data_IF_650576130095
#
_entry.id   IF_650576130095
#
_cell.length_a   1.000
_cell.length_b   1.000
_cell.length_c   1.000
_cell.angle_alpha   90.00
_cell.angle_beta   90.00
_cell.angle_gamma   90.00
#
_symmetry.space_group_name_H-M   'P 1'
#
loop_
_entity.id
_entity.type
_entity.pdbx_description
1 polymer ?
#
# COMPACT_ATOMS: atom_id res chain seq x y z
N UNK A 1 -42.65 -10.36 28.53
CA UNK A 1 -43.49 -11.20 27.86
C UNK A 1 -43.03 -11.79 26.91
N UNK A 2 -42.14 -12.54 26.45
CA UNK A 2 -42.57 -14.05 26.92
C UNK A 2 -43.42 -14.57 25.19
N UNK A 3 -42.40 -15.74 24.61
CA UNK A 3 -42.28 -16.63 24.68
C UNK A 3 -41.75 -17.14 23.88
N UNK A 4 -40.49 -17.87 23.91
CA UNK A 4 -40.50 -19.28 23.57
C UNK A 4 -40.39 -20.29 22.32
N UNK A 5 -39.48 -20.26 21.83
CA UNK A 5 -38.27 -21.53 21.95
C UNK A 5 -39.08 -22.79 20.86
N UNK A 6 -37.86 -23.47 20.18
CA UNK A 6 -37.63 -24.08 19.88
C UNK A 6 -36.51 -24.80 19.15
N UNK A 7 -35.44 -25.27 19.22
CA UNK A 7 -35.08 -26.01 18.33
C UNK A 7 -34.24 -27.42 19.25
N UNK A 8 -34.57 -28.78 18.32
CA UNK A 8 -34.27 -29.76 18.63
C UNK A 8 -33.17 -30.03 18.95
N UNK A 9 -32.21 -30.67 19.75
CA UNK A 9 -30.90 -31.54 19.66
C UNK A 9 -31.55 -32.90 19.51
N UNK A 10 -30.30 -33.00 18.50
CA UNK A 10 -29.77 -34.26 17.30
C UNK A 10 -28.74 -34.51 18.36
N UNK A 11 -29.00 -36.19 18.73
CA UNK A 11 -27.99 -37.01 19.35
C UNK A 11 -26.62 -37.30 18.54
N UNK A 12 -25.19 -36.95 18.79
CA UNK A 12 -24.18 -37.59 18.76
C UNK A 12 -24.50 -38.99 18.77
N UNK A 13 -23.75 -40.12 18.56
CA UNK A 13 -23.44 -41.66 18.26
C UNK A 13 -22.22 -41.50 19.06
N UNK A 14 -21.56 -41.95 19.68
CA UNK A 14 -20.40 -42.48 20.08
C UNK A 14 -19.47 -43.45 19.42
N UNK A 15 -18.06 -43.20 18.83
CA UNK A 15 -17.20 -44.64 18.17
C UNK A 15 -16.05 -44.92 19.30
N UNK A 16 -16.30 -45.41 20.03
CA UNK A 16 -14.92 -46.68 20.77
C UNK A 16 -14.19 -47.21 19.55
N UNK A 17 -13.20 -46.76 19.05
CA UNK A 17 -12.31 -47.46 19.13
C UNK A 17 -10.72 -46.69 19.25
N UNK A 18 -9.48 -47.31 19.06
CA UNK A 18 -8.62 -47.19 19.52
C UNK A 18 -7.60 -46.56 18.63
N UNK A 19 -7.18 -44.99 18.97
CA UNK A 19 -5.88 -44.10 18.24
C UNK A 19 -4.67 -44.46 18.96
N UNK A 20 -3.50 -44.97 18.38
CA UNK A 20 -2.79 -44.52 18.85
C UNK A 20 -2.09 -43.00 18.78
N UNK A 21 -1.66 -42.55 19.95
CA UNK A 21 -0.87 -41.55 20.14
C UNK A 21 0.49 -41.30 19.21
N UNK A 22 0.19 -40.38 18.15
CA UNK A 22 1.07 -39.62 17.49
C UNK A 22 0.70 -37.90 18.11
N UNK A 23 2.13 -37.54 18.56
CA UNK A 23 2.23 -36.13 19.12
C UNK A 23 1.72 -35.06 18.12
N UNK A 24 0.62 -34.30 18.35
CA UNK A 24 0.40 -33.06 17.74
C UNK A 24 0.92 -32.41 17.72
N UNK A 25 1.86 -32.31 16.36
CA UNK A 25 2.91 -31.35 16.31
C UNK A 25 2.20 -30.03 15.79
N UNK A 26 2.56 -29.17 16.93
CA UNK A 26 2.50 -27.50 16.96
C UNK A 26 2.53 -26.96 15.50
N UNK A 27 1.77 -26.96 14.37
CA UNK A 27 2.01 -26.42 13.36
C UNK A 27 1.62 -25.06 13.55
N UNK A 28 2.46 -23.98 13.06
CA UNK A 28 2.99 -22.42 13.15
C UNK A 28 1.74 -22.23 12.07
N UNK A 29 0.74 -21.60 12.17
CA UNK A 29 -0.17 -20.71 11.67
C UNK A 29 0.25 -19.86 11.39
N UNK A 30 0.62 -18.80 10.50
CA UNK A 30 0.83 -17.78 9.92
C UNK A 30 -0.46 -16.79 9.85
N UNK A 31 -1.66 -16.34 11.03
CA UNK A 31 -2.70 -15.57 10.69
C UNK A 31 -1.92 -14.39 10.54
N UNK A 32 -2.44 -13.50 9.90
CA UNK A 32 -2.28 -12.38 9.70
C UNK A 32 -3.60 -11.50 9.90
N UNK A 33 -3.73 -11.55 11.97
CA UNK A 33 -4.37 -10.36 12.44
C UNK A 33 -3.42 -9.01 12.78
N UNK A 34 -4.18 -7.90 12.29
CA UNK A 34 -3.83 -6.60 13.16
C UNK A 34 -4.12 -6.28 14.63
N UNK A 35 -2.70 -6.74 15.01
CA UNK A 35 -2.52 -6.05 16.60
C UNK A 35 -1.36 -7.31 16.91
N UNK A 36 0.10 -6.35 16.24
CA UNK A 36 1.06 -6.61 17.26
C UNK A 36 1.75 -5.34 17.96
N UNK A 37 2.21 -6.05 19.59
CA UNK A 37 2.93 -4.83 20.22
C UNK A 37 4.59 -4.85 20.16
N UNK A 38 5.10 -4.06 19.37
CA UNK A 38 6.48 -3.73 18.97
C UNK A 38 7.27 -4.07 20.30
N UNK A 39 8.06 -5.76 20.62
CA UNK A 39 9.34 -5.20 21.27
C UNK A 39 10.24 -4.55 21.06
N UNK A 40 10.98 -3.66 21.04
CA UNK A 40 12.03 -2.98 20.17
C UNK A 40 13.45 -3.21 20.34
N UNK A 41 13.54 -4.91 20.78
CA UNK A 41 14.66 -5.28 21.37
C UNK A 41 15.34 -6.24 20.61
N UNK A 42 14.53 -6.37 19.39
CA UNK A 42 14.89 -7.36 18.60
C UNK A 42 15.19 -6.84 17.17
N UNK A 43 15.24 -5.24 16.38
CA UNK A 43 15.66 -5.14 15.32
C UNK A 43 17.16 -5.22 15.27
N UNK A 44 17.17 -6.18 14.42
CA UNK A 44 18.61 -5.87 13.75
C UNK A 44 18.88 -5.05 13.04
N UNK A 45 20.03 -4.28 13.19
CA UNK A 45 20.35 -3.08 11.98
C UNK A 45 19.99 -3.67 10.41
N UNK A 46 19.20 -2.75 9.88
CA UNK A 46 19.00 -2.76 8.72
C UNK A 46 20.30 -2.89 7.22
N UNK A 47 19.85 -3.80 6.25
CA UNK A 47 21.85 -3.59 5.53
C UNK A 47 21.72 -2.21 5.23
N UNK A 48 23.43 -1.50 5.48
CA UNK A 48 23.53 -0.59 5.12
C UNK A 48 23.68 -0.57 3.64
N UNK A 49 22.46 -0.39 3.06
CA UNK A 49 22.60 -0.18 1.37
C UNK A 49 23.81 1.06 0.93
N UNK A 50 25.01 0.84 1.43
CA UNK A 50 26.30 1.88 0.77
C UNK A 50 26.17 1.07 -0.26
N UNK A 51 25.95 1.22 -2.16
CA UNK A 51 26.49 1.30 -3.01
C UNK A 51 26.27 1.98 -3.65
N UNK A 52 27.11 2.51 -3.88
CA UNK A 52 27.12 3.79 -4.63
C UNK A 52 26.88 3.75 -6.46
N UNK A 53 25.62 4.22 -6.54
CA UNK A 53 25.23 4.08 -7.70
C UNK A 53 25.45 4.87 -8.72
N UNK A 54 26.16 4.78 -9.64
CA UNK A 54 27.64 5.42 -10.48
C UNK A 54 26.51 6.58 -11.55
N UNK A 55 26.15 7.67 -11.23
CA UNK A 55 25.11 8.80 -11.95
C UNK A 55 25.48 8.96 -13.21
N UNK A 56 24.78 8.07 -14.03
CA UNK A 56 24.74 8.28 -15.11
C UNK A 56 23.97 9.57 -15.69
N UNK A 57 24.81 10.58 -16.13
CA UNK A 57 24.36 11.21 -16.89
C UNK A 57 23.60 11.15 -18.15
N UNK A 58 22.85 11.11 -18.88
CA UNK A 58 22.01 11.48 -19.80
C UNK A 58 20.63 11.60 -20.31
N UNK A 59 19.97 12.65 -20.18
CA UNK A 59 18.32 12.68 -20.60
C UNK A 59 17.29 12.68 -20.01
N UNK A 60 17.05 12.74 -19.22
CA UNK A 60 15.84 13.26 -18.12
C UNK A 60 15.72 13.95 -16.87
N UNK A 61 15.57 15.00 -16.69
CA UNK A 61 15.65 15.72 -15.35
C UNK A 61 14.53 15.30 -14.21
N UNK A 62 15.18 13.81 -13.72
CA UNK A 62 14.33 13.28 -12.58
C UNK A 62 14.16 13.69 -11.61
N UNK A 63 13.11 13.79 -10.96
CA UNK A 63 12.94 14.63 -9.67
C UNK A 63 11.91 13.70 -9.04
N UNK A 64 11.93 13.54 -7.45
CA UNK A 64 11.51 12.59 -6.40
C UNK A 64 10.61 14.04 -5.53
N UNK A 65 9.21 13.23 -5.12
CA UNK A 65 9.27 14.80 -4.20
C UNK A 65 8.12 14.06 -3.38
N UNK A 66 8.00 14.15 -1.85
CA UNK A 66 7.21 13.44 -0.94
C UNK A 66 6.63 13.87 -0.35
N UNK A 67 5.31 14.09 -0.19
CA UNK A 67 4.26 14.35 0.45
C UNK A 67 4.53 14.40 1.97
N UNK A 68 3.60 14.33 3.38
CA UNK A 68 3.65 14.33 4.11
C UNK A 68 3.45 12.97 5.12
N UNK A 69 2.56 11.88 3.99
CA UNK A 69 1.97 10.67 4.65
C UNK A 69 3.41 9.60 5.07
N UNK A 70 4.07 9.64 4.61
CA UNK A 70 5.67 8.82 4.40
C UNK A 70 6.31 9.59 3.98
N UNK A 71 7.17 10.51 4.95
CA UNK A 71 8.59 11.07 4.28
C UNK A 71 9.86 9.79 4.27
N UNK A 72 9.87 8.91 5.28
CA UNK A 72 10.54 8.08 5.53
C UNK A 72 10.90 7.12 4.12
N UNK A 73 10.07 6.67 3.94
CA UNK A 73 9.61 5.66 2.40
C UNK A 73 10.43 6.57 1.36
N UNK A 74 9.88 7.89 1.20
CA UNK A 74 9.96 8.94 0.05
C UNK A 74 11.69 8.89 0.43
N UNK A 75 12.42 9.16 1.68
CA UNK A 75 13.84 9.32 1.34
C UNK A 75 14.52 7.98 1.25
N UNK A 76 14.21 7.00 1.68
CA UNK A 76 14.86 5.33 1.20
C UNK A 76 14.33 5.31 -0.19
N UNK A 77 14.19 5.62 -0.88
CA UNK A 77 13.68 5.12 -2.81
C UNK A 77 14.58 6.48 -3.12
N UNK A 78 14.83 7.97 -2.55
CA UNK A 78 16.00 8.65 -3.60
C UNK A 78 17.29 8.20 -2.91
N UNK A 79 17.61 7.65 -1.91
CA UNK A 79 18.50 7.21 -1.42
C UNK A 79 18.83 5.54 -2.25
N UNK A 80 18.29 5.16 -2.69
CA UNK A 80 18.56 3.91 -3.31
C UNK A 80 18.56 4.18 -4.79
N UNK A 81 18.29 5.61 -5.04
CA UNK A 81 18.53 6.13 -6.53
C UNK A 81 20.10 6.82 -6.41
N UNK A 82 20.76 7.04 -5.80
CA UNK A 82 21.68 7.93 -5.29
C UNK A 82 21.57 9.92 -5.53
N UNK A 83 19.83 9.94 -5.08
CA UNK A 83 18.93 11.53 -5.20
C UNK A 83 18.89 11.72 -3.88
N UNK A 84 18.50 12.62 -3.98
CA UNK A 84 18.07 13.74 -3.05
C UNK A 84 16.41 14.33 -3.30
N UNK A 85 15.82 13.80 -2.50
CA UNK A 85 14.52 14.40 -2.24
C UNK A 85 14.54 16.28 -2.82
N UNK A 86 13.52 16.27 -3.82
CA UNK A 86 13.37 17.60 -3.85
C UNK A 86 12.26 18.39 -2.54
N UNK A 87 12.69 19.70 -2.68
CA UNK A 87 12.48 20.59 -2.30
C UNK A 87 10.69 21.15 -2.13
N UNK A 88 10.21 20.77 -1.09
CA UNK A 88 8.20 21.06 -1.22
C UNK A 88 7.90 21.19 0.09
N UNK A 89 7.34 22.71 0.27
CA UNK A 89 6.98 22.88 1.41
C UNK A 89 5.10 22.54 1.40
N UNK A 90 4.86 22.09 2.55
CA UNK A 90 3.34 21.59 2.82
C UNK A 90 3.31 22.05 4.05
N UNK A 91 2.47 23.21 3.92
CA UNK A 91 1.52 23.61 5.29
C UNK A 91 0.48 22.97 5.10
N UNK A 92 -0.75 23.45 6.58
CA UNK A 92 -1.77 23.30 6.66
C UNK A 92 -2.13 24.92 7.48
N UNK A 93 -3.17 25.30 6.21
CA UNK A 93 -3.58 26.41 7.09
C UNK A 93 -4.65 26.42 8.40
N UNK A 94 -5.12 27.31 9.38
CA UNK A 94 -5.55 27.60 10.34
C UNK A 94 -7.09 26.74 10.27
N UNK A 95 -7.89 26.49 9.32
CA UNK A 95 -8.91 26.16 8.77
C UNK A 95 -9.03 24.68 7.79
N UNK A 96 -7.74 24.08 7.98
CA UNK A 96 -7.38 22.79 7.50
C UNK A 96 -7.08 22.82 6.25
N UNK A 97 -6.90 23.99 5.28
CA UNK A 97 -6.76 23.37 3.82
C UNK A 97 -5.09 23.39 3.72
N UNK A 98 -4.78 23.02 2.37
CA UNK A 98 -3.56 22.37 2.34
C UNK A 98 -2.98 23.59 1.22
N UNK A 99 -1.85 23.70 1.76
CA UNK A 99 -0.75 24.69 0.48
C UNK A 99 0.33 23.72 0.50
N UNK A 100 0.45 23.86 -0.69
CA UNK A 100 1.49 23.16 -1.74
C UNK A 100 2.32 23.99 -1.86
N UNK A 101 3.90 24.11 -2.04
CA UNK A 101 5.00 24.98 -2.99
C UNK A 101 6.03 24.12 -3.48
N UNK A 102 6.07 23.62 -4.72
CA UNK A 102 7.84 24.01 -5.04
C UNK A 102 8.26 24.66 -4.93
N UNK A 103 9.73 24.30 -4.17
CA UNK A 103 10.74 25.48 -4.07
C UNK A 103 12.01 25.21 -5.25
N UNK A 104 11.67 24.47 -6.11
CA UNK A 104 12.38 24.36 -7.32
C UNK A 104 12.15 24.11 -8.71
N UNK A 105 12.55 24.12 -9.54
CA UNK A 105 11.72 24.20 -10.87
C UNK A 105 11.78 22.82 -11.33
N UNK A 106 10.38 22.25 -11.62
CA UNK A 106 10.53 21.28 -12.58
C UNK A 106 10.21 21.37 -13.90
N UNK A 107 9.94 22.73 -14.58
CA UNK A 107 10.01 22.33 -16.18
C UNK A 107 10.58 21.70 -16.64
N UNK A 108 10.16 20.69 -17.75
CA UNK A 108 10.70 19.56 -18.22
C UNK A 108 11.19 18.52 -17.75
N UNK A 109 10.86 18.31 -16.07
CA UNK A 109 11.03 17.41 -15.61
C UNK A 109 10.39 16.12 -15.98
N UNK A 110 10.70 14.99 -15.32
CA UNK A 110 10.18 13.97 -15.48
C UNK A 110 9.99 13.61 -13.10
N UNK A 111 8.93 13.89 -13.00
CA UNK A 111 8.53 14.19 -11.61
C UNK A 111 7.64 12.99 -10.96
N UNK A 112 8.30 12.53 -9.83
CA UNK A 112 7.53 11.13 -8.75
C UNK A 112 7.47 11.54 -7.94
N UNK A 113 6.30 11.36 -7.34
CA UNK A 113 5.62 12.30 -6.29
C UNK A 113 4.93 10.79 -5.49
N UNK A 114 5.93 10.86 -3.89
CA UNK A 114 5.44 9.51 -3.26
C UNK A 114 4.76 10.09 -2.24
N UNK A 115 3.58 9.69 -2.24
CA UNK A 115 2.38 9.53 -1.11
C UNK A 115 1.32 8.92 -1.46
N UNK A 116 1.15 8.01 -0.38
CA UNK A 116 0.42 6.97 0.36
C UNK A 116 -0.92 7.45 0.94
N UNK A 117 -2.17 7.15 0.40
CA UNK A 117 -3.30 7.40 0.74
C UNK A 117 -3.98 7.00 1.69
N UNK A 118 -3.38 6.53 2.69
CA UNK A 118 -3.47 6.16 4.25
C UNK A 118 -4.03 7.10 5.14
N UNK A 119 -4.91 6.64 5.90
CA UNK A 119 -5.30 7.77 7.18
C UNK A 119 -4.48 8.53 7.47
N UNK A 120 -4.93 9.75 7.70
CA UNK A 120 -5.85 10.19 6.86
C UNK A 120 -6.54 10.89 6.12
N UNK A 121 -6.93 9.80 5.41
CA UNK A 121 -7.11 9.26 3.45
C UNK A 121 -7.42 10.78 2.77
N UNK A 122 -8.38 11.37 3.15
CA UNK A 122 -8.56 12.32 2.70
C UNK A 122 -7.96 13.47 2.60
N UNK A 123 -7.00 13.88 3.53
CA UNK A 123 -5.89 14.95 3.57
C UNK A 123 -4.82 14.66 3.09
N UNK A 124 -4.32 13.10 2.89
CA UNK A 124 -3.17 12.60 2.22
C UNK A 124 -3.91 12.72 0.74
N UNK A 125 -5.18 12.14 0.59
CA UNK A 125 -5.45 12.15 -1.09
C UNK A 125 -5.43 13.75 -1.53
N UNK A 126 -5.83 14.49 -0.67
CA UNK A 126 -6.49 15.87 -1.47
C UNK A 126 -4.62 16.84 -2.07
N UNK A 127 -4.03 16.15 -0.69
CA UNK A 127 -2.62 16.63 -0.54
C UNK A 127 -1.78 15.50 -1.89
N UNK A 128 -1.87 14.79 -2.41
CA UNK A 128 -1.70 14.27 -3.47
C UNK A 128 -2.19 15.19 -4.75
N UNK A 129 -3.32 15.17 -5.12
CA UNK A 129 -3.98 16.09 -5.76
C UNK A 129 -3.40 17.66 -6.16
N UNK A 130 -3.27 18.15 -5.01
CA UNK A 130 -2.90 19.72 -5.17
C UNK A 130 -1.10 19.45 -5.34
N UNK A 131 -0.30 18.75 -5.18
CA UNK A 131 1.13 18.38 -5.56
C UNK A 131 0.91 18.29 -7.12
N UNK A 132 -0.02 17.36 -7.42
CA UNK A 132 -0.02 16.58 -9.01
C UNK A 132 0.13 18.09 -9.86
N UNK A 133 -1.01 18.94 -9.35
CA UNK A 133 -1.67 20.31 -10.27
C UNK A 133 -0.73 21.40 -9.97
N UNK A 134 0.29 21.90 -8.96
CA UNK A 134 1.40 22.26 -8.81
C UNK A 134 2.40 21.82 -9.50
N UNK A 135 2.48 20.65 -10.08
CA UNK A 135 4.17 20.04 -11.15
C UNK A 135 3.54 20.47 -12.22
N UNK A 136 1.84 20.38 -12.35
CA UNK A 136 1.56 20.46 -13.84
C UNK A 136 1.72 21.94 -14.35
N UNK A 137 0.93 23.02 -13.15
CA UNK A 137 1.10 24.61 -13.41
C UNK A 137 2.72 24.64 -13.39
N UNK A 138 3.48 24.12 -13.06
CA UNK A 138 4.77 24.18 -12.97
C UNK A 138 5.24 23.66 -14.63
N UNK A 139 4.82 23.17 -15.48
CA UNK A 139 5.40 22.62 -16.32
C UNK A 139 6.35 21.25 -16.83
N UNK A 140 5.67 20.59 -15.52
CA UNK A 140 6.77 19.44 -15.48
C UNK A 140 6.11 18.35 -17.32
N UNK A 141 7.20 17.79 -17.41
CA UNK A 141 6.88 17.06 -18.55
C UNK A 141 5.87 15.59 -18.19
N UNK A 142 6.55 14.73 -16.92
CA UNK A 142 5.10 13.93 -16.58
C UNK A 142 5.40 13.55 -15.30
N UNK A 143 4.31 13.72 -14.60
CA UNK A 143 4.14 13.54 -13.22
C UNK A 143 3.42 11.58 -13.52
N UNK A 144 4.33 11.26 -12.15
CA UNK A 144 4.10 9.66 -11.56
C UNK A 144 3.32 9.82 -10.24
N UNK A 145 2.58 9.47 -9.98
CA UNK A 145 2.10 9.33 -8.75
C UNK A 145 2.39 7.69 -8.03
N UNK A 146 3.29 8.03 -7.23
CA UNK A 146 3.82 6.72 -6.39
C UNK A 146 3.00 6.57 -5.20
N UNK A 147 2.07 5.83 -5.29
CA UNK A 147 0.84 5.73 -4.32
C UNK A 147 1.23 3.93 -3.38
N UNK A 148 2.05 3.67 -2.78
CA UNK A 148 2.49 3.08 -1.64
C UNK A 148 1.30 1.77 -1.17
N UNK A 149 0.13 3.00 -0.52
CA UNK A 149 -1.28 2.47 -0.27
C UNK A 149 -2.28 2.94 -0.65
N UNK A 150 -2.61 2.49 -2.12
CA UNK A 150 -4.29 3.14 -2.58
C UNK A 150 -5.35 3.23 -1.30
N UNK A 151 -5.40 4.04 -0.38
CA UNK A 151 -6.99 4.33 0.01
C UNK A 151 -7.86 4.73 -0.86
N UNK A 152 -9.49 3.94 -0.22
CA UNK A 152 -10.21 3.33 -1.06
C UNK A 152 -10.53 2.32 -1.84
N UNK A 153 -9.66 1.06 -1.55
CA UNK A 153 -9.17 0.38 -2.66
C UNK A 153 -10.46 -0.37 -2.60
N UNK A 154 -10.78 -0.70 -1.03
CA UNK A 154 -12.14 -1.70 -0.21
C UNK A 154 -13.14 -1.26 -1.08
N UNK A 155 -13.37 -0.33 -2.00
CA UNK A 155 -14.73 0.34 -2.76
C UNK A 155 -14.70 0.53 -3.63
N UNK A 156 -14.29 -0.55 -4.45
CA UNK A 156 -14.32 -1.12 -5.82
C UNK A 156 -14.97 -1.55 -6.37
N UNK A 157 -16.05 -1.76 -5.88
CA UNK A 157 -17.49 -2.76 -6.53
C UNK A 157 -18.84 -2.30 -5.56
N UNK A 158 -19.82 -2.23 -6.19
CA UNK A 158 -21.08 -1.90 -5.37
C UNK A 158 -21.50 -3.21 -4.82
N UNK A 159 -21.89 -3.32 -3.62
CA UNK A 159 -21.74 -4.20 -3.08
C UNK A 159 -23.60 -4.65 -2.95
N UNK A 160 -24.24 -3.34 -2.83
CA UNK A 160 -25.81 -3.21 -2.88
C UNK A 160 -26.02 -2.23 -3.72
N UNK A 161 -27.25 -2.10 -4.05
CA UNK A 161 -27.97 -0.96 -5.05
C UNK A 161 -27.71 0.43 -4.18
N UNK A 162 -27.59 1.52 -5.33
CA UNK A 162 -27.04 3.52 -4.95
C UNK A 162 -25.71 3.45 -4.03
N UNK A 163 -24.88 2.59 -3.91
CA UNK A 163 -23.55 2.63 -3.44
C UNK A 163 -22.61 2.92 -4.78
N UNK A 164 -21.66 4.09 -4.09
CA UNK A 164 -20.75 4.94 -4.87
C UNK A 164 -19.31 3.40 -5.22
N UNK A 165 -18.40 3.60 -5.81
CA UNK A 165 -17.51 3.40 -6.17
C UNK A 165 -16.44 4.20 -6.17
N UNK A 166 -15.99 3.92 -5.13
CA UNK A 166 -14.93 5.18 -4.32
C UNK A 166 -13.48 4.99 -4.87
N UNK A 167 -13.11 3.57 -5.22
CA UNK A 167 -11.80 3.79 -5.47
C UNK A 167 -11.90 3.61 -7.39
N UNK A 168 -12.71 3.59 -8.14
CA UNK A 168 -13.01 4.53 -9.70
C UNK A 168 -12.75 6.02 -8.96
N UNK A 169 -13.75 6.56 -8.40
CA UNK A 169 -13.82 7.77 -8.04
C UNK A 169 -12.43 8.77 -8.03
N UNK A 170 -11.46 7.93 -7.11
CA UNK A 170 -10.38 8.38 -6.69
C UNK A 170 -9.30 8.18 -7.76
N UNK A 171 -9.53 7.55 -8.78
CA UNK A 171 -8.77 7.07 -10.36
C UNK A 171 -8.62 8.24 -10.54
N UNK A 172 -10.10 8.58 -11.22
CA UNK A 172 -10.36 10.06 -12.10
C UNK A 172 -9.88 11.17 -11.52
N UNK A 173 -10.12 11.25 -10.61
CA UNK A 173 -9.90 12.73 -9.73
C UNK A 173 -7.94 12.36 -10.11
N UNK A 174 -7.09 11.42 -9.58
CA UNK A 174 -5.77 11.57 -9.69
C UNK A 174 -5.38 11.72 -11.12
N UNK A 175 -5.91 10.70 -12.06
CA UNK A 175 -6.30 11.17 -13.38
C UNK A 175 -6.27 12.89 -14.11
N UNK A 176 -7.15 13.23 -13.71
CA UNK A 176 -7.95 14.78 -13.65
C UNK A 176 -7.03 15.72 -13.39
N UNK A 177 -6.44 16.21 -12.16
CA UNK A 177 -5.48 15.95 -12.00
C UNK A 177 -4.08 16.65 -12.43
N UNK A 178 -4.00 15.82 -13.24
CA UNK A 178 -3.22 15.37 -14.49
C UNK A 178 -2.15 14.45 -14.35
N UNK A 179 -1.98 13.37 -13.33
CA UNK A 179 -1.24 12.16 -13.63
C UNK A 179 -0.87 11.53 -14.44
N UNK A 180 -0.10 11.33 -15.32
CA UNK A 180 0.67 10.53 -16.40
C UNK A 180 0.01 9.29 -15.85
N UNK A 181 0.91 8.71 -14.85
CA UNK A 181 1.26 7.46 -14.66
C UNK A 181 0.94 7.16 -13.55
N UNK A 182 0.33 6.29 -12.68
CA UNK A 182 0.63 5.74 -11.47
C UNK A 182 1.49 4.44 -11.26
N UNK A 183 1.94 4.64 -9.81
CA UNK A 183 2.60 3.22 -9.64
C UNK A 183 1.90 3.32 -7.93
N UNK A 184 1.33 1.75 -7.84
CA UNK A 184 0.68 1.88 -6.96
C UNK A 184 1.61 0.11 -6.24
N UNK A 185 0.92 -0.28 -4.96
CA UNK A 185 2.13 -1.91 -4.34
C UNK A 185 0.39 -2.68 -3.75
N UNK A 186 0.55 -3.59 -4.78
CA UNK A 186 -0.48 -4.45 -3.77
C UNK A 186 -2.16 -3.74 -3.25
N UNK A 187 -2.79 -3.79 -5.05
CA UNK A 187 -3.99 -3.32 -4.96
C UNK A 187 -4.71 -4.75 -4.56
N UNK A 188 -6.02 -3.94 -3.93
CA UNK A 188 -6.65 -4.90 -2.80
C UNK A 188 -7.36 -5.38 -4.18
N UNK A 189 -7.37 -5.30 -5.33
CA UNK A 189 -7.81 -5.78 -6.26
C UNK A 189 -7.34 -5.79 -7.65
N UNK A 190 -6.92 -6.53 -8.74
CA UNK A 190 -6.62 -6.44 -9.70
C UNK A 190 -6.94 -5.81 -10.80
N UNK A 191 -8.53 -5.23 -10.29
CA UNK A 191 -9.13 -5.15 -11.46
C UNK A 191 -9.21 -3.14 -11.01
N UNK A 192 -8.88 -3.17 -10.41
CA UNK A 192 -8.65 -1.77 -9.98
C UNK A 192 -7.56 -0.93 -10.73
N UNK A 193 -6.69 -1.61 -11.62
CA UNK A 193 -5.99 -1.18 -12.39
C UNK A 193 -6.91 -0.52 -13.80
N UNK A 194 -7.77 -0.86 -13.86
CA UNK A 194 -8.83 -0.30 -15.15
C UNK A 194 -9.77 0.38 -14.85
N UNK A 195 -9.51 0.97 -13.46
CA UNK A 195 -10.21 2.28 -13.21
C UNK A 195 -9.38 3.48 -13.82
N UNK A 196 -7.93 3.49 -14.15
CA UNK A 196 -7.49 4.47 -14.88
C UNK A 196 -7.09 4.21 -16.02
N UNK A 197 -7.18 5.55 -16.76
CA UNK A 197 -7.57 5.80 -18.05
C UNK A 197 -6.08 5.92 -18.51
N UNK A 198 -5.01 6.44 -18.07
CA UNK A 198 -3.18 6.47 -18.02
C UNK A 198 -3.10 5.36 -17.43
N UNK A 199 -1.39 4.88 -17.73
CA UNK A 199 -0.63 3.67 -17.15
C UNK A 199 -0.47 3.30 -15.80
N UNK A 200 -0.73 2.37 -15.53
CA UNK A 200 -0.62 1.48 -14.36
C UNK A 200 0.62 0.59 -13.88
N UNK A 201 1.65 0.82 -13.04
CA UNK A 201 2.66 -0.22 -12.37
C UNK A 201 2.10 -0.74 -11.42
N UNK A 202 1.46 -1.88 -11.30
CA UNK A 202 0.87 -2.61 -10.06
C UNK A 202 2.48 -3.60 -9.59
N UNK A 203 3.26 -3.06 -8.50
CA UNK A 203 4.11 -4.01 -7.85
C UNK A 203 4.07 -4.36 -6.92
N UNK A 204 3.94 -5.96 -6.69
CA UNK A 204 3.42 -6.86 -5.61
C UNK A 204 4.59 -7.22 -4.56
N UNK A 205 4.40 -7.05 -3.08
CA UNK A 205 5.57 -7.12 -2.53
C UNK A 205 5.49 -8.83 -1.56
N UNK A 206 4.31 -9.62 -2.81
CA UNK A 206 4.39 -11.13 -2.25
C UNK A 206 5.70 -11.54 -2.29
N UNK A 207 6.93 -11.28 -3.47
CA UNK A 207 8.47 -11.86 -3.29
C UNK A 207 8.97 -11.53 -2.01
N UNK A 208 9.02 -10.23 -1.59
CA UNK A 208 9.87 -10.17 -0.44
C UNK A 208 9.31 -10.48 0.77
N UNK A 209 7.84 -10.67 0.75
CA UNK A 209 7.28 -11.66 1.89
C UNK A 209 8.02 -13.20 2.07
N UNK A 210 7.73 -13.93 0.59
CA UNK A 210 8.28 -14.94 0.35
C UNK A 210 9.67 -15.12 0.99
N UNK A 211 10.37 -14.39 0.30
CA UNK A 211 11.71 -13.98 0.71
C UNK A 211 12.45 -14.08 2.33
N UNK A 212 11.45 -13.22 3.16
CA UNK A 212 11.38 -12.80 4.40
C UNK A 212 11.27 -14.35 4.84
N UNK A 213 10.27 -15.45 4.68
CA UNK A 213 9.66 -16.42 5.50
C UNK A 213 10.42 -17.31 5.15
N UNK A 214 11.35 -17.50 4.26
CA UNK A 214 12.22 -18.45 3.14
C UNK A 214 13.73 -18.15 4.53
N UNK A 215 14.18 -16.93 5.21
CA UNK A 215 14.97 -16.51 5.66
C UNK A 215 14.61 -17.63 7.32
N UNK A 216 13.82 -17.45 7.49
CA UNK A 216 13.55 -17.94 8.81
C UNK A 216 13.58 -19.59 8.63
N UNK A 217 14.19 -20.11 9.92
CA UNK A 217 14.15 -21.61 10.12
C UNK A 217 12.95 -22.24 10.41
N UNK A 218 12.39 -22.13 9.08
CA UNK A 218 11.07 -23.36 9.24
C UNK A 218 10.54 -24.06 8.03
N UNK A 219 10.54 -25.43 8.47
CA UNK A 219 10.63 -26.19 7.69
C UNK A 219 9.42 -26.00 6.49
N UNK A 220 9.63 -26.26 5.87
CA UNK A 220 8.57 -26.50 4.29
C UNK A 220 7.25 -26.96 4.94
N UNK A 221 7.54 -28.15 5.49
CA UNK A 221 6.47 -28.92 5.87
C UNK A 221 5.18 -28.59 7.08
N UNK A 222 6.07 -27.67 8.08
CA UNK A 222 5.46 -27.52 9.10
C UNK A 222 4.96 -25.86 8.75
N UNK A 223 4.41 -25.39 7.31
CA UNK A 223 4.09 -24.06 7.33
C UNK A 223 2.79 -24.61 6.56
N UNK A 224 1.87 -23.54 6.99
CA UNK A 224 0.48 -23.42 6.33
C UNK A 224 0.37 -22.25 6.21
N UNK A 225 -0.38 -21.67 5.08
CA UNK A 225 -0.49 -20.63 4.29
C UNK A 225 -2.19 -20.41 4.42
N UNK A 226 -2.55 -19.40 5.15
CA UNK A 226 -4.39 -19.13 5.74
C UNK A 226 -4.31 -18.03 5.24
N UNK A 227 -5.65 -17.92 4.63
CA UNK A 227 -6.59 -16.65 4.17
C UNK A 227 -7.29 -16.46 5.19
N UNK A 228 -7.58 -15.45 5.97
CA UNK A 228 -8.73 -15.02 6.84
C UNK A 228 -9.94 -14.77 6.07
N UNK A 229 -9.74 -14.76 4.87
CA UNK A 229 -11.23 -14.44 4.25
C UNK A 229 -11.49 -15.32 2.77
N UNK A 230 -12.71 -15.47 2.42
CA UNK A 230 -12.86 -16.17 1.06
C UNK A 230 -12.29 -15.32 -0.24
N UNK A 231 -11.91 -13.66 -0.29
CA UNK A 231 -11.36 -12.57 -1.32
C UNK A 231 -10.13 -12.92 -1.16
N UNK A 232 -9.27 -13.72 -0.30
CA UNK A 232 -7.45 -13.61 -0.19
C UNK A 232 -7.44 -14.83 -0.75
N UNK A 233 -8.03 -16.01 -1.35
CA UNK A 233 -8.21 -16.95 -1.81
C UNK A 233 -7.68 -16.86 -3.44
N UNK A 234 -8.92 -16.14 -4.18
CA UNK A 234 -9.41 -15.64 -5.32
C UNK A 234 -7.71 -14.91 -6.26
#
# INVERSE_FOLDING_TARGET
MAMAADAACCACPSPSTSLSHRPMRRRMVVACSSSMFYDSSLLSPLPQFAAAVPSRGGGGRLRIFSGSANPVLAQEIACYLGMELGRVKIKRFADGEIYVQLQESVRGCDVFLVQPTCPPANENLMELLIMIDACRRASAKTITAVIPYFGYARADRKMQGRESIAAKLVANLITEAGAHRVLACDLHSGQSIGYFDIPVDHVHGQPVILDYLASKTIRPSDVVVVSPDVGGVA
#
